data_IF_440177379997
#
_entry.id   IF_440177379997
#
_cell.length_a   1.000
_cell.length_b   1.000
_cell.length_c   1.000
_cell.angle_alpha   90.00
_cell.angle_beta   90.00
_cell.angle_gamma   90.00
#
_symmetry.space_group_name_H-M   'P 1'
#
loop_
_entity.id
_entity.type
_entity.pdbx_description
1 polymer ?
#
# COMPACT_ATOMS: atom_id res chain seq x y z
N UNK A 1 -23.71 19.85 39.66
CA UNK A 1 -22.99 18.96 39.05
C UNK A 1 -22.45 19.74 37.30
N UNK A 2 -21.31 20.74 37.31
CA UNK A 2 -20.82 21.12 35.72
C UNK A 2 -19.83 19.77 35.08
N UNK A 3 -21.44 19.84 33.92
CA UNK A 3 -20.73 19.12 32.99
C UNK A 3 -19.53 19.85 32.26
N UNK A 4 -18.24 19.08 31.93
CA UNK A 4 -16.90 20.17 31.46
C UNK A 4 -17.43 18.76 30.16
N UNK A 5 -17.98 19.99 29.70
CA UNK A 5 -17.46 19.53 27.77
C UNK A 5 -16.02 19.23 27.46
N UNK A 6 -15.66 17.94 27.44
CA UNK A 6 -13.98 17.60 27.11
C UNK A 6 -14.02 18.56 25.74
N UNK A 7 -12.93 19.47 25.51
CA UNK A 7 -12.79 20.06 24.49
C UNK A 7 -12.31 19.27 23.01
N UNK A 8 -12.89 19.15 22.19
CA UNK A 8 -12.54 18.18 20.98
C UNK A 8 -10.74 18.88 21.38
N UNK A 9 -9.72 17.85 21.53
CA UNK A 9 -8.26 17.72 21.32
C UNK A 9 -8.33 17.94 19.99
N UNK A 10 -7.46 19.09 19.21
CA UNK A 10 -7.23 19.47 18.05
C UNK A 10 -5.89 18.00 17.91
N UNK A 11 -6.56 17.13 16.71
CA UNK A 11 -5.51 16.14 16.50
C UNK A 11 -4.76 16.67 15.69
N UNK A 12 -3.24 16.38 15.95
CA UNK A 12 -2.38 17.22 15.56
C UNK A 12 -1.91 15.93 15.00
N UNK A 13 -2.07 15.45 13.24
CA UNK A 13 -1.81 14.48 12.88
C UNK A 13 -0.56 13.83 12.78
N UNK A 14 0.49 12.98 13.08
CA UNK A 14 2.08 12.66 13.06
C UNK A 14 2.87 13.66 12.38
N UNK A 15 3.44 14.44 12.89
CA UNK A 15 4.13 15.38 12.32
C UNK A 15 5.24 14.82 11.16
N UNK A 16 6.23 13.98 11.39
CA UNK A 16 7.02 13.36 10.35
C UNK A 16 6.17 12.13 9.53
N UNK A 17 5.11 11.53 9.57
CA UNK A 17 3.99 11.37 8.52
C UNK A 17 4.08 12.33 7.21
N UNK A 18 3.13 12.91 8.29
CA UNK A 18 2.53 14.46 7.20
C UNK A 18 3.42 14.99 6.69
N UNK A 19 5.02 14.87 6.86
CA UNK A 19 6.32 15.64 6.53
C UNK A 19 6.70 14.76 4.87
N UNK A 20 6.30 13.57 5.70
CA UNK A 20 7.10 12.30 4.36
C UNK A 20 5.93 12.46 3.18
N UNK A 21 4.44 12.57 3.56
CA UNK A 21 3.36 13.01 2.79
C UNK A 21 3.67 13.81 1.84
N UNK A 22 4.06 15.34 2.25
CA UNK A 22 4.29 16.16 1.49
C UNK A 22 5.43 16.00 0.26
N UNK A 23 6.31 15.47 1.04
CA UNK A 23 7.47 15.22 0.56
C UNK A 23 7.28 14.14 -0.83
N UNK A 24 6.53 13.15 -0.61
CA UNK A 24 6.07 12.24 -1.51
C UNK A 24 5.08 12.99 -2.75
N UNK A 25 4.54 14.28 -2.37
CA UNK A 25 3.60 14.94 -3.31
C UNK A 25 4.53 15.80 -3.87
N UNK A 26 5.17 16.26 -4.00
CA UNK A 26 5.93 17.01 -4.37
C UNK A 26 7.31 15.52 -5.36
N UNK A 27 7.64 15.04 -5.04
CA UNK A 27 8.66 13.31 -5.64
C UNK A 27 7.18 13.16 -6.80
N UNK A 28 6.27 12.79 -6.19
CA UNK A 28 5.54 12.57 -7.40
C UNK A 28 5.04 13.59 -8.74
N UNK A 29 4.93 14.95 -8.35
CA UNK A 29 5.11 15.81 -9.41
C UNK A 29 6.18 15.91 -10.30
N UNK A 30 7.50 16.20 -9.49
CA UNK A 30 8.90 15.76 -10.38
C UNK A 30 9.09 14.87 -11.04
N UNK A 31 8.53 13.73 -10.36
CA UNK A 31 9.01 12.36 -11.28
C UNK A 31 7.56 12.48 -12.34
N UNK A 32 6.49 12.76 -12.40
CA UNK A 32 5.43 12.86 -13.46
C UNK A 32 5.81 13.67 -14.17
N UNK A 33 6.43 15.13 -14.09
CA UNK A 33 7.32 16.17 -15.08
C UNK A 33 8.04 15.28 -15.72
N UNK A 34 9.10 14.48 -14.81
CA UNK A 34 10.44 13.52 -15.88
C UNK A 34 9.47 12.57 -16.64
N UNK A 35 9.07 12.32 -16.38
CA UNK A 35 8.11 11.22 -17.22
C UNK A 35 7.78 11.56 -18.65
N UNK A 36 7.56 12.91 -18.65
CA UNK A 36 6.91 13.72 -19.84
C UNK A 36 8.29 14.07 -20.66
N UNK A 37 8.87 14.69 -20.06
CA UNK A 37 9.98 15.87 -20.46
C UNK A 37 11.32 15.17 -20.58
N UNK A 38 11.71 14.15 -20.06
CA UNK A 38 12.98 12.93 -19.49
C UNK A 38 12.70 11.92 -19.47
N UNK A 39 11.86 11.22 -20.61
CA UNK A 39 11.59 9.61 -20.26
C UNK A 39 13.33 8.68 -20.65
N UNK A 40 12.94 8.48 -19.70
CA UNK A 40 14.13 6.97 -19.53
C UNK A 40 13.81 5.31 -19.64
N UNK A 41 14.01 4.32 -20.58
CA UNK A 41 13.28 3.71 -20.71
C UNK A 41 14.17 2.40 -19.92
N UNK A 42 13.22 1.75 -19.20
CA UNK A 42 13.54 0.28 -18.25
C UNK A 42 13.04 -0.69 -18.31
N UNK A 43 13.23 -1.73 -18.76
CA UNK A 43 12.58 -2.93 -18.91
C UNK A 43 10.91 -2.89 -19.96
N UNK A 44 11.66 -2.02 -21.43
CA UNK A 44 10.07 -1.96 -21.93
C UNK A 44 9.56 -0.47 -21.53
N UNK A 45 9.58 -0.52 -20.66
CA UNK A 45 8.53 0.89 -19.97
C UNK A 45 9.32 2.38 -19.73
N UNK A 46 8.58 3.25 -19.25
CA UNK A 46 8.79 4.90 -19.00
C UNK A 46 9.37 4.60 -17.18
N UNK A 47 10.67 4.74 -17.17
CA UNK A 47 11.08 3.94 -15.49
C UNK A 47 10.45 5.35 -14.78
N UNK A 48 10.88 6.46 -14.94
CA UNK A 48 9.75 7.48 -13.75
C UNK A 48 8.58 7.15 -13.61
N UNK A 49 7.55 6.30 -14.38
CA UNK A 49 6.22 5.89 -13.79
C UNK A 49 6.93 4.96 -12.58
N UNK A 50 7.50 4.57 -12.24
CA UNK A 50 7.47 3.51 -10.65
C UNK A 50 7.71 4.44 -9.69
N UNK A 51 8.41 5.44 -9.61
CA UNK A 51 8.62 6.41 -8.75
C UNK A 51 7.40 7.38 -8.51
N UNK A 52 6.92 7.76 -9.43
CA UNK A 52 5.26 8.21 -9.51
C UNK A 52 4.41 7.54 -8.71
N UNK A 53 4.27 6.46 -8.93
CA UNK A 53 3.48 5.83 -8.43
C UNK A 53 3.95 4.54 -6.85
N UNK A 54 4.46 5.47 -6.80
CA UNK A 54 5.48 4.55 -5.46
C UNK A 54 5.37 6.30 -4.32
N UNK A 55 5.75 7.35 -5.15
CA UNK A 55 5.29 8.61 -4.48
C UNK A 55 3.97 8.71 -3.93
N UNK A 56 2.92 8.58 -4.75
CA UNK A 56 1.44 8.70 -4.49
C UNK A 56 0.86 7.92 -3.25
N UNK A 57 1.55 6.15 -3.92
CA UNK A 57 0.95 5.22 -2.89
C UNK A 57 1.28 5.56 -1.27
N UNK A 58 2.80 5.81 -0.96
CA UNK A 58 3.62 6.42 -0.32
C UNK A 58 3.27 8.02 0.86
N UNK A 59 2.02 8.24 0.06
CA UNK A 59 1.62 9.37 0.52
C UNK A 59 0.16 9.20 1.25
N UNK A 60 -0.24 8.24 0.18
CA UNK A 60 -1.94 8.55 0.89
C UNK A 60 -1.88 7.14 2.30
N UNK A 61 -0.39 6.48 2.23
CA UNK A 61 -0.03 5.32 3.17
C UNK A 61 0.34 6.51 4.21
N UNK A 62 0.92 6.89 3.90
CA UNK A 62 1.61 7.87 5.51
C UNK A 62 0.50 8.94 6.51
N UNK A 63 -0.53 9.39 5.68
CA UNK A 63 -1.56 9.76 5.93
C UNK A 63 -2.49 8.80 6.70
N UNK A 64 -2.59 7.87 6.02
CA UNK A 64 -3.29 7.04 7.22
C UNK A 64 -2.69 6.36 8.16
N UNK A 65 -1.40 6.13 7.84
CA UNK A 65 -0.92 5.62 9.53
C UNK A 65 -0.59 6.52 9.98
N UNK A 66 -1.00 7.88 9.89
CA UNK A 66 -0.49 8.84 10.87
C UNK A 66 -1.94 9.27 11.45
N UNK A 67 -3.50 8.62 10.85
CA UNK A 67 -4.73 8.42 11.33
C UNK A 67 -4.69 7.40 11.92
N UNK A 68 -4.32 6.08 11.69
CA UNK A 68 -4.02 4.79 12.97
C UNK A 68 -3.17 5.38 14.39
N UNK A 69 -2.61 6.15 13.85
CA UNK A 69 -1.78 6.13 15.34
C UNK A 69 -2.12 7.44 15.71
N UNK A 70 -2.93 8.40 15.56
CA UNK A 70 -4.09 9.35 16.70
C UNK A 70 -4.76 8.56 17.07
N UNK A 71 -5.35 7.62 16.64
CA UNK A 71 -6.31 6.47 17.11
C UNK A 71 -5.94 5.44 18.75
N UNK A 72 -4.46 6.25 18.50
CA UNK A 72 -4.07 5.22 20.08
C UNK A 72 -4.01 5.75 21.26
N UNK A 73 -4.46 5.06 22.23
CA UNK A 73 -4.61 5.73 23.31
C UNK A 73 -3.23 6.44 24.04
N UNK A 74 -3.50 7.43 24.99
CA UNK A 74 -2.18 8.27 25.18
C UNK A 74 -1.03 7.22 25.46
N UNK A 75 -1.42 6.47 26.56
CA UNK A 75 -0.28 5.45 27.30
C UNK A 75 0.63 5.16 26.20
N UNK A 76 -0.19 4.12 24.26
CA UNK A 76 0.41 3.81 23.14
C UNK A 76 1.05 4.93 22.74
N UNK A 77 1.04 6.19 22.76
CA UNK A 77 1.19 7.10 21.98
C UNK A 77 3.00 7.17 21.51
N UNK A 78 3.64 6.88 22.23
CA UNK A 78 4.95 6.37 22.23
C UNK A 78 5.97 5.44 21.24
N UNK A 79 4.92 4.27 21.37
CA UNK A 79 4.83 2.96 20.57
C UNK A 79 4.50 3.72 19.03
N UNK A 80 3.17 4.32 19.41
CA UNK A 80 2.69 4.63 17.41
C UNK A 80 4.34 5.70 17.07
N UNK A 81 4.73 6.70 17.81
CA UNK A 81 5.86 7.53 17.55
C UNK A 81 6.82 6.94 17.03
N UNK A 82 7.69 5.66 17.71
CA UNK A 82 8.53 4.81 17.46
C UNK A 82 8.09 4.26 16.19
N UNK A 83 6.81 4.00 15.93
CA UNK A 83 6.17 3.12 14.62
C UNK A 83 6.28 4.04 13.79
N UNK A 84 5.86 5.00 13.89
CA UNK A 84 5.99 6.38 12.63
C UNK A 84 7.36 6.37 12.23
N UNK A 85 8.37 6.56 12.89
CA UNK A 85 9.91 6.85 12.27
C UNK A 85 10.09 5.11 11.59
N UNK A 86 10.27 4.06 11.77
CA UNK A 86 10.16 2.98 11.16
C UNK A 86 9.75 3.21 10.11
N UNK A 87 8.31 3.77 9.46
CA UNK A 87 7.62 3.88 8.40
C UNK A 87 8.77 4.82 7.57
N UNK A 88 8.42 5.95 8.10
CA UNK A 88 8.73 7.31 8.05
C UNK A 88 10.68 7.17 7.24
N UNK A 89 11.65 6.48 8.03
CA UNK A 89 12.97 5.87 7.65
C UNK A 89 12.73 4.87 6.21
N UNK A 90 11.85 3.97 6.41
CA UNK A 90 12.11 2.54 5.63
C UNK A 90 11.25 3.17 4.36
N UNK A 91 10.62 4.33 3.81
CA UNK A 91 9.81 4.33 2.94
C UNK A 91 11.03 5.49 2.32
N UNK A 92 11.25 6.21 3.26
CA UNK A 92 11.87 7.05 2.73
C UNK A 92 13.63 6.30 1.65
N UNK A 93 13.99 5.11 2.24
CA UNK A 93 15.03 4.62 1.65
C UNK A 93 14.65 4.19 0.61
N UNK A 94 13.98 3.60 0.79
CA UNK A 94 12.57 2.69 -0.46
C UNK A 94 12.73 4.07 -1.23
N UNK A 95 12.27 4.80 -1.47
CA UNK A 95 12.35 6.31 -2.27
C UNK A 95 13.32 6.41 -3.19
N UNK A 96 14.92 6.48 -2.01
CA UNK A 96 15.85 6.96 -2.42
C UNK A 96 16.60 5.86 -3.43
N UNK A 97 16.67 4.56 -3.33
CA UNK A 97 16.97 3.43 -4.11
C UNK A 97 15.95 3.68 -5.24
N UNK A 98 14.91 3.66 -5.74
CA UNK A 98 13.85 3.52 -6.62
C UNK A 98 14.06 4.51 -7.57
N UNK A 99 14.11 6.48 -7.34
CA UNK A 99 14.85 7.06 -7.91
C UNK A 99 16.20 7.40 -8.30
N UNK A 100 17.15 6.70 -7.31
CA UNK A 100 18.49 6.47 -7.89
C UNK A 100 18.71 5.70 -9.18
N UNK A 101 17.71 4.11 -9.02
CA UNK A 101 17.96 3.37 -9.76
C UNK A 101 17.50 3.64 -11.56
N UNK A 102 16.49 4.26 -11.20
CA UNK A 102 16.14 4.90 -12.78
C UNK A 102 17.18 6.21 -13.23
N UNK A 103 17.90 6.74 -12.50
CA UNK A 103 18.49 7.95 -12.60
C UNK A 103 19.71 6.95 -13.42
N UNK A 104 20.00 5.92 -12.66
CA UNK A 104 21.03 5.16 -13.30
C UNK A 104 20.74 3.86 -14.51
N UNK A 105 19.87 4.19 -14.74
CA UNK A 105 18.86 3.48 -15.96
C UNK A 105 18.82 1.89 -15.51
N UNK A 106 18.42 1.52 -14.60
CA UNK A 106 18.38 -0.03 -13.90
C UNK A 106 17.19 -0.07 -13.34
N UNK A 107 16.77 -1.34 -13.14
CA UNK A 107 15.80 -1.78 -12.01
C UNK A 107 16.18 -1.79 -10.42
N UNK A 108 14.88 -1.05 -10.11
CA UNK A 108 15.82 -1.24 -8.35
C UNK A 108 15.23 -2.27 -7.56
N UNK A 109 13.93 -3.58 -8.17
CA UNK A 109 13.69 -4.29 -7.71
C UNK A 109 14.32 -5.74 -8.69
N UNK A 110 14.79 -6.57 -8.07
CA UNK A 110 14.83 -8.01 -8.03
C UNK A 110 16.21 -7.88 -8.60
N UNK A 111 16.88 -6.95 -9.08
CA UNK A 111 18.67 -6.95 -9.48
C UNK A 111 19.56 -7.03 -8.50
N UNK A 112 19.79 -8.18 -8.60
CA UNK A 112 21.28 -8.66 -8.17
C UNK A 112 22.45 -8.96 -8.86
N UNK A 113 22.70 -8.30 -9.85
CA UNK A 113 23.65 -8.64 -11.05
C UNK A 113 24.90 -8.09 -10.45
N UNK A 114 24.77 -7.44 -9.57
CA UNK A 114 26.08 -6.97 -8.76
C UNK A 114 26.00 -7.04 -7.25
N UNK A 115 27.65 -7.06 -6.63
CA UNK A 115 26.94 -6.44 -5.04
C UNK A 115 26.36 -5.66 -4.79
N UNK A 116 26.52 -4.45 -5.47
CA UNK A 116 25.80 -3.03 -4.69
C UNK A 116 24.41 -3.39 -5.34
N UNK A 117 23.75 -3.90 -6.35
CA UNK A 117 22.91 -3.84 -6.65
C UNK A 117 21.79 -4.93 -5.71
N UNK A 118 22.09 -6.10 -5.41
CA UNK A 118 21.59 -7.08 -4.57
C UNK A 118 21.94 -6.53 -3.36
N UNK A 119 23.24 -6.00 -2.76
CA UNK A 119 22.76 -5.12 -1.21
C UNK A 119 21.87 -4.00 -0.57
N UNK A 120 21.72 -3.24 -2.68
CA UNK A 120 20.21 -2.19 -2.25
C UNK A 120 19.21 -3.07 -2.19
N UNK A 121 18.92 -3.96 -3.00
CA UNK A 121 17.46 -4.97 -3.22
C UNK A 121 17.38 -5.82 -1.74
N UNK A 122 18.35 -6.14 -1.07
CA UNK A 122 18.38 -6.73 0.37
C UNK A 122 17.58 -5.61 1.47
N UNK A 123 18.55 -4.15 1.01
CA UNK A 123 18.20 -2.90 2.05
C UNK A 123 16.65 -2.54 1.99
N UNK A 124 16.36 -2.46 0.73
CA UNK A 124 14.57 -2.34 0.46
C UNK A 124 13.99 -3.22 0.68
N UNK A 125 14.49 -4.87 1.09
CA UNK A 125 13.85 -5.71 1.36
C UNK A 125 13.33 -5.49 2.64
N UNK A 126 14.44 -5.54 3.62
CA UNK A 126 14.60 -5.28 4.91
C UNK A 126 13.77 -4.06 5.45
N UNK A 127 13.95 -3.11 5.01
CA UNK A 127 12.96 -1.89 5.28
C UNK A 127 12.04 -2.07 4.94
N UNK A 128 11.24 -2.73 4.36
CA UNK A 128 9.79 -3.08 3.54
C UNK A 128 9.06 -3.61 4.58
N UNK A 129 10.01 -5.07 4.80
CA UNK A 129 9.59 -6.01 5.83
C UNK A 129 9.26 -5.68 7.10
N UNK A 130 9.97 -4.28 7.72
CA UNK A 130 10.24 -3.42 9.26
C UNK A 130 8.80 -2.70 8.99
N UNK A 131 8.87 -2.30 7.64
CA UNK A 131 7.04 -1.29 7.41
C UNK A 131 6.05 -2.71 7.72
N UNK A 132 6.09 -3.52 7.22
CA UNK A 132 4.70 -4.69 7.71
C UNK A 132 5.35 -5.29 9.06
N UNK A 133 6.02 -5.28 9.40
CA UNK A 133 6.08 -5.74 10.78
C UNK A 133 5.34 -4.65 11.94
N UNK A 134 5.82 -3.54 11.86
CA UNK A 134 5.49 -2.19 12.14
C UNK A 134 3.73 -1.91 12.38
N UNK A 135 3.48 -1.94 11.25
CA UNK A 135 1.40 -2.50 10.41
C UNK A 135 0.96 -3.21 11.14
N UNK A 136 1.67 -4.37 11.26
CA UNK A 136 0.96 -5.58 12.03
C UNK A 136 0.98 -5.04 13.17
N UNK A 137 1.91 -4.14 14.31
CA UNK A 137 2.18 -4.05 15.87
C UNK A 137 0.82 -3.47 16.05
N UNK A 138 1.32 -1.82 14.92
CA UNK A 138 -0.18 -0.52 15.06
C UNK A 138 -1.59 -1.31 15.31
N UNK A 139 -1.51 -2.75 14.36
CA UNK A 139 -3.19 -3.38 13.93
C UNK A 139 -3.29 -4.14 15.39
N UNK A 140 -2.20 -4.93 15.76
CA UNK A 140 -2.75 -5.55 17.21
C UNK A 140 -2.91 -4.40 18.25
N UNK A 141 -1.95 -3.04 18.46
CA UNK A 141 -2.49 -1.99 19.03
C UNK A 141 -3.90 -1.59 19.21
N UNK A 142 -4.13 -1.41 18.03
CA UNK A 142 -5.75 -0.64 17.81
C UNK A 142 -6.85 -1.53 17.72
N UNK A 143 -6.27 -3.23 17.61
CA UNK A 143 -7.39 -4.18 18.44
C UNK A 143 -8.18 -4.30 19.11
N UNK A 144 -7.32 -3.73 20.32
CA UNK A 144 -8.21 -4.05 21.83
C UNK A 144 -8.45 -1.98 21.92
N UNK A 145 -8.41 -1.56 21.05
CA UNK A 145 -8.94 -0.10 21.12
C UNK A 145 -10.39 -0.48 21.18
N UNK A 146 -11.34 0.45 22.23
CA UNK A 146 -12.66 0.92 21.93
C UNK A 146 -13.10 2.04 20.72
N UNK A 147 -13.55 1.92 20.22
CA UNK A 147 -14.23 2.68 19.08
C UNK A 147 -15.97 2.83 19.79
N UNK A 148 -16.86 4.22 19.43
CA UNK A 148 -18.00 3.98 20.40
C UNK A 148 -18.93 3.38 18.96
N UNK A 149 -18.26 3.59 17.67
CA UNK A 149 -19.02 2.78 17.04
C UNK A 149 -18.59 1.54 16.19
N UNK A 150 -19.29 0.61 16.27
CA UNK A 150 -19.09 -0.80 15.99
C UNK A 150 -18.88 -1.05 14.50
N UNK A 151 -19.51 -0.09 13.30
CA UNK A 151 -19.04 -0.18 12.21
C UNK A 151 -17.45 0.10 11.89
N UNK A 152 -17.48 1.81 12.45
CA UNK A 152 -15.97 2.13 12.26
C UNK A 152 -15.07 1.15 13.13
N UNK A 153 -15.02 0.64 13.80
CA UNK A 153 -14.40 -0.36 14.21
C UNK A 153 -13.72 -1.97 13.61
N UNK A 154 -15.35 -2.11 13.11
CA UNK A 154 -14.72 -3.38 11.68
C UNK A 154 -14.20 -2.54 10.91
N UNK A 155 -14.33 -1.16 10.26
CA UNK A 155 -13.80 -1.01 9.57
C UNK A 155 -11.91 -1.21 9.09
N UNK A 156 -11.79 0.00 10.28
CA UNK A 156 -10.35 0.00 10.53
C UNK A 156 -9.93 -1.35 10.72
N UNK A 157 -10.29 -2.69 11.66
CA UNK A 157 -9.77 -3.81 11.53
C UNK A 157 -10.05 -4.75 10.59
N UNK A 158 -10.83 -4.39 9.38
CA UNK A 158 -10.83 -5.28 8.20
C UNK A 158 -9.59 -4.65 7.29
N UNK A 159 -9.91 -3.40 7.35
CA UNK A 159 -9.04 -2.59 6.64
C UNK A 159 -7.84 -2.70 7.22
N UNK A 160 -7.21 -3.49 8.20
CA UNK A 160 -5.94 -3.56 8.73
C UNK A 160 -5.22 -5.08 8.06
N UNK A 161 -6.45 -5.99 8.42
CA UNK A 161 -6.23 -6.90 8.03
C UNK A 161 -6.30 -7.66 6.93
N UNK A 162 -7.13 -7.04 5.81
CA UNK A 162 -6.82 -7.09 4.23
C UNK A 162 -5.99 -6.30 3.60
N UNK A 163 -5.45 -5.39 4.36
CA UNK A 163 -4.12 -3.90 3.99
C UNK A 163 -2.96 -4.88 4.50
N UNK A 164 -3.02 -5.65 5.48
CA UNK A 164 -1.63 -6.45 5.51
C UNK A 164 -1.54 -7.68 4.46
N UNK A 165 -2.36 -8.58 4.64
CA UNK A 165 -2.62 -9.39 3.54
C UNK A 165 -2.55 -8.84 2.19
N UNK A 166 -2.76 -7.45 1.80
CA UNK A 166 -2.54 -7.66 0.36
C UNK A 166 -1.17 -7.31 0.19
N UNK A 167 -0.27 -6.15 1.07
CA UNK A 167 1.37 -6.28 1.39
C UNK A 167 1.68 -6.94 1.32
N UNK A 168 1.21 -8.65 2.23
CA UNK A 168 2.08 -9.50 1.79
C UNK A 168 2.16 -9.94 0.76
N UNK A 169 1.16 -9.89 -0.13
CA UNK A 169 1.64 -10.63 -1.65
C UNK A 169 2.91 -10.54 -2.32
N UNK A 170 3.54 -9.01 -2.20
CA UNK A 170 4.31 -8.71 -2.40
C UNK A 170 5.48 -10.00 -2.23
N UNK A 171 5.49 -10.42 -1.26
CA UNK A 171 6.76 -11.39 -0.46
C UNK A 171 6.36 -12.65 -1.81
N UNK A 172 5.01 -12.84 -2.35
CA UNK A 172 5.51 -13.64 -3.48
C UNK A 172 6.22 -13.48 -5.20
N UNK A 173 6.32 -12.60 -4.99
CA UNK A 173 6.97 -11.66 -6.22
C UNK A 173 8.86 -11.91 -5.86
N UNK A 174 8.84 -11.99 -4.70
CA UNK A 174 10.61 -12.20 -4.32
C UNK A 174 11.40 -13.15 -4.63
N UNK A 175 10.39 -14.54 -5.11
CA UNK A 175 11.25 -15.35 -5.51
C UNK A 175 11.92 -15.69 -7.03
N UNK A 176 12.84 -16.39 -7.16
CA UNK A 176 13.06 -16.78 -8.57
C UNK A 176 12.06 -17.30 -9.50
N UNK A 177 11.84 -16.60 -10.62
CA UNK A 177 10.95 -17.99 -11.47
C UNK A 177 12.08 -18.61 -11.87
N UNK A 178 11.48 -20.21 -12.01
CA UNK A 178 11.64 -21.98 -12.81
C UNK A 178 13.19 -21.28 -13.91
N UNK A 179 12.59 -20.22 -14.81
CA UNK A 179 13.55 -19.62 -16.00
C UNK A 179 14.46 -18.48 -15.84
N UNK A 180 14.45 -18.06 -14.07
CA UNK A 180 15.44 -17.50 -13.60
C UNK A 180 16.40 -18.31 -12.77
N UNK A 181 15.79 -19.55 -12.72
CA UNK A 181 16.96 -20.14 -12.06
C UNK A 181 17.49 -21.41 -13.39
N UNK A 182 17.14 -21.56 -14.01
CA UNK A 182 17.79 -22.20 -15.83
C UNK A 182 18.43 -21.45 -16.15
N UNK A 183 18.22 -20.10 -16.65
CA UNK A 183 19.09 -19.06 -16.69
C UNK A 183 19.39 -17.89 -15.79
N UNK A 184 20.01 -17.57 -14.98
CA UNK A 184 20.41 -16.41 -14.30
C UNK A 184 21.17 -15.16 -14.86
N UNK A 185 20.20 -14.37 -15.54
CA UNK A 185 20.34 -13.26 -15.78
C UNK A 185 20.51 -11.87 -14.68
N UNK A 186 20.71 -12.10 -13.32
CA UNK A 186 21.10 -11.09 -12.51
C UNK A 186 20.09 -10.76 -11.64
N UNK A 187 18.39 -11.04 -12.45
CA UNK A 187 17.52 -10.50 -11.82
C UNK A 187 16.61 -12.00 -11.29
N UNK A 188 16.02 -11.90 -9.96
CA UNK A 188 15.66 -12.74 -9.14
C UNK A 188 14.10 -12.46 -8.44
N UNK A 189 13.36 -12.97 -9.03
CA UNK A 189 12.05 -12.51 -8.86
C UNK A 189 11.12 -11.63 -9.78
N UNK A 190 9.87 -11.80 -10.05
CA UNK A 190 9.15 -11.41 -10.77
C UNK A 190 7.76 -10.55 -10.59
N UNK A 191 7.28 -9.60 -11.29
CA UNK A 191 6.02 -9.42 -11.31
C UNK A 191 4.68 -9.93 -11.56
N UNK A 192 5.32 -10.65 -12.86
CA UNK A 192 4.43 -11.00 -14.07
C UNK A 192 4.33 -12.58 -13.45
N UNK A 193 3.34 -13.32 -13.67
CA UNK A 193 3.48 -14.98 -13.41
C UNK A 193 3.12 -15.07 -14.74
N UNK A 194 3.46 -16.32 -15.67
CA UNK A 194 3.60 -17.37 -16.25
C UNK A 194 3.95 -16.10 -18.08
N UNK A 195 4.38 -14.83 -17.83
CA UNK A 195 5.28 -14.07 -18.40
C UNK A 195 6.12 -13.37 -18.03
N UNK A 196 7.50 -13.18 -19.02
CA UNK A 196 8.28 -12.12 -18.42
C UNK A 196 7.69 -10.51 -17.87
N UNK A 197 8.45 -10.37 -17.25
CA UNK A 197 8.08 -8.79 -17.04
C UNK A 197 8.86 -8.03 -18.16
N UNK A 198 7.84 -6.75 -18.14
CA UNK A 198 8.33 -5.76 -19.23
C UNK A 198 7.92 -6.04 -20.68
N UNK A 199 6.93 -7.45 -20.89
CA UNK A 199 5.91 -7.13 -22.14
C UNK A 199 4.57 -6.37 -21.77
N UNK A 200 3.76 -6.30 -22.64
CA UNK A 200 2.62 -5.72 -23.04
C UNK A 200 1.83 -5.43 -21.49
N UNK A 201 1.08 -4.17 -21.19
CA UNK A 201 0.59 -4.39 -19.47
C UNK A 201 -0.10 -2.45 -20.28
N UNK A 202 -0.87 -2.31 -18.87
CA UNK A 202 -2.11 -1.55 -18.69
C UNK A 202 -1.33 0.34 -18.94
N UNK A 203 -1.72 1.30 -19.57
CA UNK A 203 -1.12 2.02 -19.83
C UNK A 203 -1.01 2.78 -18.38
N UNK A 204 0.18 3.50 -17.88
CA UNK A 204 0.69 4.00 -16.53
C UNK A 204 0.72 3.06 -15.62
N UNK A 205 -0.50 2.20 -15.22
CA UNK A 205 -0.03 0.88 -14.38
C UNK A 205 1.02 -0.32 -14.55
N UNK A 206 0.80 -0.61 -15.72
CA UNK A 206 2.05 -1.58 -16.53
C UNK A 206 1.72 -3.13 -16.31
N UNK A 207 0.72 -3.08 -15.62
CA UNK A 207 0.27 -4.03 -15.17
C UNK A 207 0.15 -5.63 -16.57
N UNK A 208 0.71 -6.48 -16.59
CA UNK A 208 0.38 -7.52 -17.45
C UNK A 208 -0.77 -7.51 -17.98
N UNK A 209 -1.18 -7.34 -18.97
CA UNK A 209 -2.08 -8.07 -20.31
C UNK A 209 -2.10 -9.38 -21.18
N UNK A 210 -0.92 -10.03 -20.55
CA UNK A 210 -0.65 -11.12 -21.52
C UNK A 210 -0.42 -12.62 -20.54
N UNK A 211 -0.44 -12.33 -18.97
CA UNK A 211 -0.65 -12.98 -18.32
C UNK A 211 -0.66 -12.81 -16.66
N UNK A 212 -0.93 -13.31 -15.76
CA UNK A 212 -0.81 -12.76 -14.18
C UNK A 212 -0.48 -11.84 -13.89
N UNK A 213 -0.71 -10.99 -12.93
CA UNK A 213 -0.11 -9.68 -12.41
C UNK A 213 -0.47 -9.61 -10.83
N UNK A 214 0.52 -10.09 -10.16
CA UNK A 214 0.62 -10.16 -8.76
C UNK A 214 0.53 -8.47 -8.15
N UNK A 215 0.94 -7.54 -8.81
CA UNK A 215 0.49 -6.15 -8.72
C UNK A 215 -0.55 -5.85 -8.29
N UNK A 216 -1.82 -6.10 -9.30
CA UNK A 216 -2.75 -6.22 -8.99
C UNK A 216 -3.27 -6.36 -7.62
N UNK A 217 -3.75 -7.80 -6.82
CA UNK A 217 -3.74 -8.12 -5.78
C UNK A 217 -3.63 -7.53 -4.57
N UNK A 218 -2.29 -7.17 -4.64
CA UNK A 218 -1.14 -6.37 -3.72
C UNK A 218 -1.65 -5.07 -4.00
N UNK A 219 -1.99 -4.28 -4.77
CA UNK A 219 -2.04 -3.24 -5.13
C UNK A 219 -3.63 -2.89 -4.55
N UNK A 220 -4.42 -3.43 -4.89
CA UNK A 220 -6.08 -4.09 -4.42
C UNK A 220 -6.42 -4.08 -2.76
N UNK A 221 -5.49 -5.50 -2.06
CA UNK A 221 -5.73 -6.00 -1.25
C UNK A 221 -4.57 -4.43 -0.31
N UNK A 222 -3.84 -3.53 -0.98
CA UNK A 222 -3.37 -2.70 0.57
C UNK A 222 -3.81 -1.60 0.63
N UNK A 223 -5.32 -1.39 -0.56
CA UNK A 223 -5.84 -0.36 -0.21
C UNK A 223 -7.07 -0.33 0.38
N UNK A 224 -7.22 -1.71 0.80
CA UNK A 224 -8.43 -2.28 1.63
C UNK A 224 -8.35 -1.02 3.04
N UNK A 225 -6.68 -0.33 3.77
CA UNK A 225 -6.56 0.36 4.93
C UNK A 225 -7.35 1.50 4.38
N UNK A 226 -7.55 1.90 3.15
CA UNK A 226 -7.79 3.00 3.10
C UNK A 226 -9.69 3.17 2.90
N UNK A 227 -9.60 2.41 1.91
CA UNK A 227 -11.28 1.95 1.38
C UNK A 227 -12.34 1.56 2.48
N UNK A 228 -11.87 0.63 3.45
CA UNK A 228 -12.88 0.49 4.37
C UNK A 228 -13.35 1.52 5.38
N UNK A 229 -12.34 2.07 6.07
CA UNK A 229 -12.12 3.34 6.55
C UNK A 229 -13.12 4.99 5.82
N UNK A 230 -12.90 4.78 4.83
CA UNK A 230 -13.51 5.74 4.01
C UNK A 230 -14.73 5.65 3.74
N UNK A 231 -15.58 4.33 3.38
CA UNK A 231 -16.72 4.14 3.72
C UNK A 231 -17.54 4.24 4.29
N UNK A 232 -16.97 3.97 5.72
CA UNK A 232 -17.69 4.11 6.97
C UNK A 232 -17.83 5.78 7.69
N UNK A 233 -16.91 6.34 6.95
CA UNK A 233 -16.92 8.06 7.11
C UNK A 233 -17.71 8.43 6.11
N UNK A 234 -18.13 7.81 4.90
CA UNK A 234 -18.63 8.04 3.86
C UNK A 234 -20.33 7.64 4.04
N UNK A 235 -20.80 6.55 4.74
CA UNK A 235 -21.88 6.54 5.48
C UNK A 235 -22.52 7.09 6.42
N UNK A 236 -21.47 7.69 7.39
CA UNK A 236 -21.56 8.67 8.46
C UNK A 236 -21.85 10.19 8.00
N UNK A 237 -21.11 10.51 7.03
CA UNK A 237 -21.77 11.88 6.26
C UNK A 237 -22.79 11.60 5.67
N UNK A 238 -23.11 10.48 4.90
CA UNK A 238 -24.29 10.66 3.98
C UNK A 238 -25.48 10.25 4.85
N UNK A 239 -25.30 10.27 6.46
CA UNK A 239 -26.71 9.66 7.21
C UNK A 239 -26.92 11.06 7.64
N UNK A 240 -26.55 12.16 7.43
CA UNK A 240 -27.28 13.47 7.53
C UNK A 240 -28.23 13.62 6.91
N UNK A 241 -28.14 13.05 5.53
CA UNK A 241 -29.12 13.15 4.26
C UNK A 241 -29.83 12.19 3.91
N UNK A 242 -29.80 10.97 4.34
CA UNK A 242 -29.87 9.70 4.51
C UNK A 242 -30.87 9.09 5.64
N UNK A 243 -31.80 9.27 6.38
CA UNK A 243 -32.18 8.71 7.71
C UNK A 243 -32.36 7.26 8.15
N UNK A 244 -32.36 6.29 6.86
CA UNK A 244 -31.62 4.67 7.21
C UNK A 244 -30.71 4.99 7.45
N UNK A 245 -29.43 5.67 6.98
CA UNK A 245 -28.13 5.34 7.15
C UNK A 245 -27.93 5.76 8.72
N UNK A 246 -29.16 6.36 9.63
CA UNK A 246 -28.57 6.46 11.21
C UNK A 246 -28.96 5.44 11.70
N UNK A 247 -29.45 4.48 11.47
CA UNK A 247 -29.41 3.21 11.85
C UNK A 247 -27.97 3.05 11.72
N UNK A 248 -27.30 2.57 13.34
CA UNK A 248 -26.06 2.09 13.34
C UNK A 248 -25.93 0.37 12.94
N UNK A 249 -27.31 -0.33 13.09
CA UNK A 249 -27.10 -1.52 12.43
C UNK A 249 -27.06 -1.88 10.91
N UNK A 250 -27.17 -1.07 10.32
CA UNK A 250 -27.51 -1.04 8.87
C UNK A 250 -25.99 -0.55 8.17
N UNK A 251 -25.21 0.90 9.20
CA UNK A 251 -23.89 0.85 8.66
C UNK A 251 -23.28 -0.03 9.22
N UNK A 252 -23.16 -1.36 10.25
CA UNK A 252 -22.41 -2.37 10.35
C UNK A 252 -22.83 -3.11 9.41
N UNK A 253 -23.93 -3.53 9.12
CA UNK A 253 -24.22 -4.75 8.00
C UNK A 253 -23.52 -4.35 6.48
N UNK A 254 -23.84 -3.03 6.38
CA UNK A 254 -23.00 -2.30 4.85
C UNK A 254 -21.84 -2.83 4.91
N UNK A 255 -20.88 -2.09 6.35
CA UNK A 255 -19.57 -2.17 6.15
C UNK A 255 -19.10 -3.29 6.38
N UNK A 256 -19.47 -4.68 7.10
CA UNK A 256 -19.47 -5.95 6.93
C UNK A 256 -19.63 -7.01 5.65
N UNK A 257 -20.77 -6.53 4.97
CA UNK A 257 -20.75 -7.29 3.69
C UNK A 257 -19.85 -6.36 2.81
N UNK A 258 -19.17 -5.45 2.56
CA UNK A 258 -18.14 -4.53 2.22
C UNK A 258 -16.87 -5.05 2.35
N UNK A 259 -16.48 -5.70 3.67
CA UNK A 259 -15.05 -6.11 4.15
C UNK A 259 -15.11 -7.38 3.68
N UNK A 260 -16.19 -8.35 3.77
CA UNK A 260 -16.73 -9.74 3.14
C UNK A 260 -16.46 -9.56 1.43
N UNK A 261 -16.50 -8.70 0.85
CA UNK A 261 -16.87 -8.61 -0.14
C UNK A 261 -15.56 -8.13 -0.76
N UNK A 262 -14.65 -7.34 -0.26
CA UNK A 262 -13.23 -7.11 -0.54
C UNK A 262 -12.41 -7.88 0.01
N UNK A 263 -12.58 -8.78 0.87
CA UNK A 263 -11.27 -9.67 1.08
C UNK A 263 -11.29 -10.99 -0.08
N UNK A 264 -13.04 -11.18 -0.05
CA UNK A 264 -13.32 -12.13 -1.26
C UNK A 264 -12.53 -11.54 -2.88
N UNK A 265 -12.63 -10.46 -3.07
CA UNK A 265 -12.34 -9.72 -4.48
C UNK A 265 -10.32 -10.31 -4.14
N UNK A 266 -9.90 -10.04 -3.66
CA UNK A 266 -8.41 -9.55 -2.82
C UNK A 266 -8.15 -11.25 -3.53
N UNK A 267 -8.80 -12.50 -2.16
CA UNK A 267 -8.35 -13.80 -3.14
C UNK A 267 -8.09 -14.02 -3.99
N UNK A 268 -9.47 -14.06 -4.88
CA UNK A 268 -10.05 -13.89 -6.09
C UNK A 268 -8.93 -13.58 -7.28
N UNK A 269 -8.17 -12.41 -6.88
CA UNK A 269 -7.94 -11.67 -7.89
C UNK A 269 -6.30 -12.23 -7.64
N UNK A 270 -5.70 -13.07 -5.99
CA UNK A 270 -4.62 -13.30 -6.25
C UNK A 270 -4.43 -14.83 -6.76
N UNK A 271 -5.60 -15.31 -6.86
CA UNK A 271 -5.94 -16.99 -7.22
C UNK A 271 -5.58 -16.84 -9.38
N UNK A 272 -6.34 -15.65 -9.74
CA UNK A 272 -6.11 -15.52 -11.01
C UNK A 272 -4.87 -14.83 -11.26
N UNK A 273 -4.04 -13.99 -10.50
CA UNK A 273 -2.57 -13.70 -10.80
C UNK A 273 -1.84 -15.08 -11.15
N UNK A 274 -1.89 -15.67 -9.82
CA UNK A 274 -1.55 -16.80 -9.69
C UNK A 274 -1.59 -18.11 -11.08
N UNK A 275 -2.36 -18.00 -11.20
CA UNK A 275 -3.02 -18.88 -12.59
C UNK A 275 -2.39 -18.37 -13.73
N UNK A 276 -1.75 -17.44 -13.81
CA UNK A 276 -1.25 -16.66 -15.07
C UNK A 276 -2.32 -15.97 -16.24
N UNK A 277 -3.32 -15.97 -15.41
CA UNK A 277 -4.68 -15.27 -15.97
C UNK A 277 -4.39 -13.81 -16.43
N UNK A 278 -4.30 -12.68 -17.14
CA UNK A 278 -4.44 -11.04 -16.71
C UNK A 278 -5.38 -11.10 -16.83
N UNK A 279 -5.44 -9.73 -15.73
CA UNK A 279 -6.71 -8.93 -15.17
C UNK A 279 -7.64 -8.35 -15.94
N UNK A 280 -6.91 -8.30 -17.55
CA UNK A 280 -7.97 -7.75 -18.67
C UNK A 280 -9.08 -8.74 -19.21
N UNK A 281 -8.98 -10.16 -19.13
CA UNK A 281 -9.37 -11.22 -18.95
C UNK A 281 -10.64 -11.10 -18.17
N UNK A 282 -10.78 -10.66 -17.16
CA UNK A 282 -12.28 -10.43 -16.61
C UNK A 282 -12.79 -8.90 -16.73
N UNK A 283 -12.25 -8.25 -17.87
CA UNK A 283 -13.00 -7.09 -18.18
C UNK A 283 -13.97 -7.42 -19.68
N UNK A 284 -13.65 -8.18 -20.17
CA UNK A 284 -14.29 -8.89 -21.44
C UNK A 284 -14.87 -9.95 -21.51
#
# INVERSE_FOLDING_TARGET
MTTVLARPTRTSLNRPLMALAAVMVGTALVTGLLAVVAPVEITGTNGWLKPLKFSISIAVYAVTIAWLVDKLPEHRQRLGRAAAWVVVVGLVLEMVVIVGAVAAGTTSHFNVSSPLAGGLWALMGFSIAAVWLVTLALAALLWRSADADAARLLAIRAGLVIGLAGMAVAFLMTSPTPDQLDDFAGIAGAHAVGVPDGGAGLPLLGWSTTGGDLRVPHFVGMHALQALPLLVLALEALSRRVPALRDAALRLRVVAVAAVGYAVLVVLLTLQALAGIPVTDLLG
#
